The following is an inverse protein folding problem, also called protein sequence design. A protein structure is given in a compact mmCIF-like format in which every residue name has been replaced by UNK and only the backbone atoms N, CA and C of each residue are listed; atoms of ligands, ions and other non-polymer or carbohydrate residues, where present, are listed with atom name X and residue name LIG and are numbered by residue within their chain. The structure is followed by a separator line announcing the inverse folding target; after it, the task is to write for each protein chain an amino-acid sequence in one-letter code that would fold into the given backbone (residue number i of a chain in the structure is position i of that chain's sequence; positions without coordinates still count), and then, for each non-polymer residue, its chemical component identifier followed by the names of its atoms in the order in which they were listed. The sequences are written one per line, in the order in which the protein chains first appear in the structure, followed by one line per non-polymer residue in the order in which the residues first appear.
data_IF_456415123040
#
_entry.id   IF_456415123040
#
_cell.length_a   1.000
_cell.length_b   1.000
_cell.length_c   1.000
_cell.angle_alpha   90.00
_cell.angle_beta   90.00
_cell.angle_gamma   90.00
#
_symmetry.space_group_name_H-M   'P 1'
#
loop_
_entity.id
_entity.type
_entity.pdbx_description
1 polymer ?
#
# COMPACT_ATOMS: atom_id res chain seq x y z
N UNK A 1 -6.82 -9.66 19.05
CA UNK A 1 -7.23 -8.55 19.96
C UNK A 1 -7.03 -8.51 21.74
N UNK A 2 -6.91 -9.50 21.84
CA UNK A 2 -6.69 -10.15 23.27
C UNK A 2 -4.53 -9.56 23.80
N UNK A 3 -3.95 -9.47 23.07
CA UNK A 3 -2.78 -9.91 22.93
C UNK A 3 -2.11 -8.10 22.88
N UNK A 4 -2.61 -7.11 23.59
CA UNK A 4 -2.63 -5.89 23.87
C UNK A 4 -1.52 -5.38 22.52
N UNK A 5 -1.06 -5.78 21.42
CA UNK A 5 -0.98 -5.61 20.29
C UNK A 5 -1.32 -4.74 19.22
N UNK A 6 -0.57 -3.59 18.67
CA UNK A 6 -1.44 -2.99 17.43
C UNK A 6 -1.56 -3.90 16.27
N UNK A 7 -2.72 -3.52 15.44
CA UNK A 7 -3.35 -4.35 14.57
C UNK A 7 -2.73 -3.60 13.05
N UNK A 8 -2.28 -4.49 12.26
CA UNK A 8 -2.16 -3.28 11.10
C UNK A 8 -2.78 -3.98 9.84
N UNK A 9 -3.64 -2.63 9.37
CA UNK A 9 -4.26 -3.44 7.95
C UNK A 9 -3.89 -2.97 7.30
N UNK A 10 -3.70 -4.12 6.36
CA UNK A 10 -2.57 -3.86 4.82
C UNK A 10 -3.55 -3.33 3.47
N UNK A 11 -3.23 -2.84 2.77
CA UNK A 11 -4.26 -2.91 1.65
C UNK A 11 -2.99 -2.55 0.54
N UNK A 12 -3.15 -3.82 -0.48
CA UNK A 12 -2.46 -3.50 -1.98
C UNK A 12 -2.85 -4.17 -2.97
N UNK A 13 -2.88 -4.37 -4.04
CA UNK A 13 -3.67 -4.56 -5.15
C UNK A 13 -2.67 -5.71 -6.02
N UNK A 14 -3.21 -6.56 -6.75
CA UNK A 14 -2.16 -7.60 -7.77
C UNK A 14 -2.46 -7.57 -9.19
N UNK A 15 -1.93 -7.96 -9.84
CA UNK A 15 -2.71 -8.14 -11.44
C UNK A 15 -2.50 -9.90 -11.62
N UNK A 16 -3.14 -10.98 -11.94
CA UNK A 16 -2.96 -11.99 -12.67
C UNK A 16 -3.11 -12.60 -14.11
N UNK A 17 -2.08 -11.96 -14.43
CA UNK A 17 -1.96 -11.96 -16.17
C UNK A 17 -2.23 -12.90 -16.79
N UNK A 18 -3.43 -12.50 -17.82
CA UNK A 18 -3.95 -13.54 -18.66
C UNK A 18 -3.64 -13.45 -20.25
N UNK A 19 -3.64 -14.43 -20.96
CA UNK A 19 -4.08 -13.97 -22.52
C UNK A 19 -5.03 -13.69 -23.00
N UNK A 20 -4.84 -12.33 -23.71
CA UNK A 20 -6.04 -11.76 -23.79
C UNK A 20 -6.88 -12.75 -25.07
N UNK A 21 -8.28 -13.26 -25.41
CA UNK A 21 -8.54 -14.38 -26.11
C UNK A 21 -9.01 -13.61 -27.54
N UNK A 22 -8.88 -14.33 -28.11
CA UNK A 22 -8.71 -13.90 -29.93
C UNK A 22 -10.36 -12.84 -30.26
N UNK A 23 -10.75 -12.09 -31.10
CA UNK A 23 -12.06 -11.68 -31.16
C UNK A 23 -13.22 -12.51 -31.35
N UNK A 24 -12.79 -13.33 -32.24
CA UNK A 24 -13.48 -14.66 -32.54
C UNK A 24 -13.81 -15.68 -31.26
N UNK A 25 -13.58 -15.57 -29.76
CA UNK A 25 -13.72 -16.36 -28.77
C UNK A 25 -15.21 -16.22 -28.66
N UNK A 26 -15.83 -17.58 -28.60
CA UNK A 26 -17.35 -17.62 -27.92
C UNK A 26 -17.44 -17.19 -27.03
N UNK A 27 -16.93 -17.30 -25.65
CA UNK A 27 -16.55 -17.04 -24.38
C UNK A 27 -15.76 -16.05 -24.05
N UNK A 28 -15.73 -15.05 -23.58
CA UNK A 28 -14.87 -13.95 -23.18
C UNK A 28 -14.63 -14.31 -21.59
N UNK A 29 -13.17 -13.73 -21.37
CA UNK A 29 -13.12 -13.90 -20.16
C UNK A 29 -13.99 -12.43 -19.44
N UNK A 30 -14.41 -12.92 -18.56
CA UNK A 30 -15.69 -12.11 -17.33
C UNK A 30 -14.72 -11.33 -16.62
N UNK A 31 -14.50 -9.77 -16.66
CA UNK A 31 -14.28 -8.87 -15.55
C UNK A 31 -12.39 -9.31 -16.04
N UNK A 32 -11.76 -9.77 -17.08
CA UNK A 32 -10.12 -9.29 -17.45
C UNK A 32 -10.09 -8.13 -18.42
N UNK A 33 -9.47 -7.73 -18.00
CA UNK A 33 -9.22 -5.89 -18.33
C UNK A 33 -7.38 -5.72 -18.61
N UNK A 34 -7.18 -4.65 -19.32
CA UNK A 34 -5.88 -4.10 -19.75
C UNK A 34 -5.89 -3.36 -18.02
N UNK A 35 -5.29 -3.10 -17.76
CA UNK A 35 -4.29 -3.02 -16.43
C UNK A 35 -3.06 -2.32 -16.89
N UNK A 36 -2.65 -1.11 -15.59
CA UNK A 36 -1.07 -0.54 -15.96
C UNK A 36 -0.18 -1.73 -14.97
N UNK A 37 0.25 -2.13 -15.19
CA UNK A 37 1.79 -2.92 -14.66
C UNK A 37 2.69 -2.01 -14.60
N UNK A 38 3.01 -1.84 -12.98
CA UNK A 38 4.35 -1.00 -12.93
C UNK A 38 5.67 -2.17 -13.02
N UNK A 39 5.34 -3.19 -12.37
CA UNK A 39 6.03 -4.28 -12.67
C UNK A 39 6.63 -4.61 -13.71
N UNK A 40 5.75 -4.94 -15.24
CA UNK A 40 6.47 -4.31 -16.14
C UNK A 40 6.33 -3.63 -17.12
N UNK A 41 6.34 -2.51 -16.47
CA UNK A 41 6.44 -1.06 -17.23
C UNK A 41 5.23 -1.03 -18.04
N UNK A 42 4.54 -1.50 -18.68
CA UNK A 42 3.54 -1.82 -19.64
C UNK A 42 1.79 -2.50 -19.28
N UNK A 43 1.15 -2.27 -20.18
CA UNK A 43 0.01 -2.51 -20.16
C UNK A 43 -0.16 -4.49 -20.03
N UNK A 44 -1.05 -5.00 -19.02
CA UNK A 44 -1.27 -6.26 -18.63
C UNK A 44 -2.44 -6.11 -18.70
N UNK A 45 -2.97 -7.84 -19.60
CA UNK A 45 -4.20 -8.15 -19.55
C UNK A 45 -4.69 -9.20 -18.67
N UNK A 46 -5.62 -8.66 -18.01
CA UNK A 46 -5.98 -10.01 -16.84
C UNK A 46 -6.80 -9.31 -15.74
N UNK A 47 -6.84 -10.26 -14.60
CA UNK A 47 -7.85 -9.99 -13.32
C UNK A 47 -7.11 -9.21 -12.69
N UNK A 48 -7.88 -7.88 -11.74
CA UNK A 48 -7.13 -7.37 -11.26
C UNK A 48 -7.57 -7.26 -9.77
N UNK A 49 -6.74 -7.88 -8.38
CA UNK A 49 -7.43 -8.08 -7.40
C UNK A 49 -7.47 -7.05 -6.07
N UNK A 50 -8.01 -6.20 -4.92
CA UNK A 50 -7.49 -5.60 -3.96
C UNK A 50 -7.28 -6.53 -2.79
N UNK A 51 -6.57 -6.49 -2.11
CA UNK A 51 -6.50 -7.00 -1.05
C UNK A 51 -5.87 -6.37 0.02
N UNK A 52 -7.38 -7.29 1.14
CA UNK A 52 -7.24 -6.20 2.62
C UNK A 52 -6.43 -7.50 3.38
N UNK A 53 -5.39 -7.05 3.96
CA UNK A 53 -4.97 -8.00 5.29
C UNK A 53 -4.52 -7.20 6.48
N UNK A 54 -4.90 -8.29 7.12
CA UNK A 54 -4.79 -7.61 8.87
C UNK A 54 -3.61 -8.55 9.39
N UNK A 55 -2.56 -8.11 9.97
CA UNK A 55 -1.39 -8.70 10.58
C UNK A 55 -1.91 -8.36 12.44
N UNK A 56 -1.47 -9.05 13.42
CA UNK A 56 -1.18 -8.77 14.32
C UNK A 56 -0.45 -10.09 15.34
N UNK A 57 0.74 -9.50 15.92
CA UNK A 57 1.66 -10.23 16.50
C UNK A 57 2.00 -10.89 15.73
N UNK A 58 2.42 -11.53 14.45
CA UNK A 58 3.34 -12.15 13.89
C UNK A 58 1.84 -13.35 12.82
N UNK A 59 0.56 -13.16 13.44
CA UNK A 59 -0.41 -13.73 12.56
C UNK A 59 -0.72 -12.53 11.85
N UNK A 60 -0.99 -13.41 10.37
CA UNK A 60 -1.12 -12.51 8.93
C UNK A 60 -2.63 -13.13 8.65
N UNK A 61 -3.55 -12.36 8.07
CA UNK A 61 -5.29 -13.16 8.08
C UNK A 61 -5.32 -12.32 6.65
N UNK A 62 -5.51 -12.50 5.47
CA UNK A 62 -6.31 -12.10 4.45
C UNK A 62 -7.85 -12.28 4.39
N UNK A 63 -8.00 -10.60 5.06
CA UNK A 63 -9.59 -10.43 5.37
C UNK A 63 -10.34 -10.06 4.30
N UNK A 64 -10.21 -9.50 2.86
CA UNK A 64 -10.60 -9.52 1.41
C UNK A 64 -9.66 -9.56 0.37
N UNK A 65 -10.11 -10.27 -0.23
CA UNK A 65 -9.47 -10.68 -1.93
C UNK A 65 -10.64 -10.55 -2.79
N UNK A 66 -10.82 -9.09 -3.72
CA UNK A 66 -12.02 -8.65 -4.64
C UNK A 66 -11.77 -8.69 -5.78
N UNK A 67 -12.20 -9.09 -6.72
CA UNK A 67 -12.08 -8.92 -7.99
C UNK A 67 -12.53 -7.46 -8.39
N UNK A 68 -11.94 -6.77 -9.16
CA UNK A 68 -12.15 -5.36 -9.38
C UNK A 68 -12.54 -5.31 -10.63
N UNK A 69 -13.53 -5.14 -11.18
CA UNK A 69 -14.74 -5.19 -12.82
C UNK A 69 -14.51 -3.85 -13.20
N UNK A 70 -14.00 -2.41 -12.55
CA UNK A 70 -13.92 -1.32 -13.01
C UNK A 70 -15.56 -0.57 -12.84
N UNK A 71 -16.13 -1.49 -12.13
CA UNK A 71 -17.84 -0.70 -11.88
C UNK A 71 -17.73 0.13 -10.94
N UNK A 72 -17.13 0.16 -10.31
CA UNK A 72 -16.39 0.99 -8.81
C UNK A 72 -14.79 1.13 -8.54
N UNK A 73 -14.57 2.23 -8.03
CA UNK A 73 -13.20 2.47 -7.91
C UNK A 73 -12.30 2.00 -6.73
N UNK A 74 -11.24 1.70 -7.11
CA UNK A 74 -10.47 0.41 -5.86
C UNK A 74 -10.66 1.70 -4.47
N UNK A 75 -10.50 2.55 -4.86
CA UNK A 75 -10.39 3.35 -3.55
C UNK A 75 -12.34 3.19 -2.75
N UNK A 76 -13.02 2.89 -3.53
CA UNK A 76 -14.68 2.79 -3.15
C UNK A 76 -14.48 1.77 -2.71
N UNK A 77 -14.38 0.82 -3.29
CA UNK A 77 -13.84 -0.98 -2.87
C UNK A 77 -13.03 -0.76 -1.23
N UNK A 78 -12.00 -0.23 -1.44
CA UNK A 78 -11.15 -0.30 0.20
C UNK A 78 -12.16 0.51 1.62
N UNK A 79 -12.77 1.58 0.98
CA UNK A 79 -13.57 2.05 2.00
C UNK A 79 -15.02 1.23 2.64
N UNK A 80 -15.42 0.26 1.05
CA UNK A 80 -16.46 -0.13 1.98
C UNK A 80 -15.93 -1.25 2.89
N UNK A 81 -14.92 -1.80 2.76
CA UNK A 81 -14.00 -2.84 3.81
C UNK A 81 -13.74 -2.81 4.58
N UNK A 82 -13.21 -1.17 5.08
CA UNK A 82 -12.71 -0.55 6.05
C UNK A 82 -14.26 0.25 6.89
N UNK A 83 -15.18 0.36 6.21
CA UNK A 83 -16.34 0.09 7.44
C UNK A 83 -16.94 -0.94 7.73
N UNK A 84 -16.41 -1.71 7.64
CA UNK A 84 -17.00 -3.17 8.24
C UNK A 84 -15.98 -3.94 8.87
N UNK A 85 -14.68 -3.14 9.04
CA UNK A 85 -13.34 -3.18 10.18
C UNK A 85 -14.12 -3.33 11.35
N UNK A 86 -13.57 -4.36 11.99
CA UNK A 86 -13.50 -4.25 13.62
C UNK A 86 -12.90 -2.99 13.97
N UNK A 87 -13.47 -2.10 15.38
CA UNK A 87 -12.36 -0.96 15.44
C UNK A 87 -11.45 -1.80 16.34
N UNK A 88 -10.41 -1.80 16.58
CA UNK A 88 -8.98 -2.10 16.96
C UNK A 88 -9.12 -1.42 18.64
N UNK A 89 -8.85 -2.67 19.62
CA UNK A 89 -9.08 -2.31 20.88
C UNK A 89 -7.62 -1.53 21.62
N UNK A 90 -6.84 -1.26 20.78
CA UNK A 90 -5.38 -0.66 20.79
C UNK A 90 -5.22 0.31 19.73
N UNK A 91 -3.84 1.29 20.04
CA UNK A 91 -3.64 1.73 18.68
C UNK A 91 -3.11 1.13 17.41
N UNK A 92 -3.46 1.45 16.16
CA UNK A 92 -3.36 0.62 14.96
C UNK A 92 -3.15 1.07 14.14
N UNK A 93 -2.82 0.48 12.96
CA UNK A 93 -2.29 1.27 11.88
C UNK A 93 -2.72 0.71 10.63
N UNK A 94 -3.60 1.87 9.46
CA UNK A 94 -3.59 1.44 8.06
C UNK A 94 -2.29 1.58 7.60
N UNK A 95 -2.03 0.45 6.55
CA UNK A 95 -0.31 0.71 5.76
C UNK A 95 -0.50 0.40 4.40
N UNK A 96 -0.44 1.39 3.51
CA UNK A 96 -1.09 1.14 1.87
C UNK A 96 0.42 1.63 1.28
N UNK A 97 0.55 1.51 -0.04
CA UNK A 97 1.29 2.13 -0.73
C UNK A 97 0.75 3.33 -1.28
N UNK A 98 1.46 4.37 -2.02
CA UNK A 98 1.67 5.47 -2.71
C UNK A 98 -0.09 5.94 -3.50
N UNK A 99 -0.71 5.04 -4.05
CA UNK A 99 -2.10 5.03 -4.69
C UNK A 99 -2.98 4.87 -3.84
N UNK A 100 -3.13 4.28 -2.56
CA UNK A 100 -4.79 4.38 -1.90
C UNK A 100 -3.56 5.35 -0.81
N UNK A 101 -2.95 6.76 -0.53
CA UNK A 101 -3.00 7.46 -0.18
C UNK A 101 -3.82 8.56 -0.30
N UNK A 102 -5.40 9.23 0.12
CA UNK A 102 -5.71 10.04 -0.13
C UNK A 102 -6.42 10.72 1.18
N UNK A 103 -6.79 11.76 1.24
CA UNK A 103 -7.72 12.34 2.40
C UNK A 103 -9.04 11.26 2.75
N UNK A 104 -9.60 10.71 1.49
CA UNK A 104 -11.14 9.94 1.61
C UNK A 104 -10.68 8.31 2.30
N UNK A 105 -9.64 7.95 2.02
CA UNK A 105 -8.87 6.69 2.31
C UNK A 105 -8.53 7.06 4.08
N UNK A 106 -7.94 8.49 4.82
CA UNK A 106 -7.28 8.16 5.76
C UNK A 106 -8.48 8.43 6.43
N UNK A 107 -9.55 9.41 6.38
CA UNK A 107 -10.56 9.49 7.24
C UNK A 107 -11.54 8.32 7.64
N UNK A 108 -11.62 7.68 6.33
CA UNK A 108 -12.10 6.16 6.31
C UNK A 108 -11.88 5.59 7.60
N UNK A 109 -10.10 5.12 7.32
CA UNK A 109 -9.84 4.58 8.46
C UNK A 109 -9.41 5.01 10.10
N UNK A 110 -9.40 6.45 9.87
CA UNK A 110 -9.16 7.22 10.64
C UNK A 110 -10.39 7.30 11.73
N UNK A 111 -11.72 7.21 10.85
CA UNK A 111 -12.84 6.76 11.70
C UNK A 111 -13.45 5.30 12.37
N UNK A 112 -12.34 4.41 11.92
CA UNK A 112 -12.11 3.02 12.32
C UNK A 112 -11.02 2.61 13.39
N UNK A 113 -10.65 3.73 14.32
CA UNK A 113 -9.36 3.46 15.13
C UNK A 113 -7.87 3.39 14.11
N UNK A 114 -7.73 3.66 12.74
CA UNK A 114 -6.24 3.46 12.27
C UNK A 114 -5.66 4.48 11.56
N UNK A 115 -4.47 4.61 12.74
CA UNK A 115 -3.50 6.13 12.07
C UNK A 115 -3.17 5.21 10.79
N UNK A 116 -3.35 6.11 9.40
CA UNK A 116 -2.66 5.96 8.31
C UNK A 116 -1.40 6.16 8.04
N UNK A 117 -0.09 5.03 7.85
CA UNK A 117 1.18 4.66 7.49
C UNK A 117 1.22 4.58 5.92
N UNK A 118 1.59 5.44 5.03
CA UNK A 118 1.74 4.92 3.45
C UNK A 118 2.59 5.71 2.91
N UNK A 119 3.50 5.08 1.94
CA UNK A 119 4.20 5.51 0.85
C UNK A 119 3.62 6.71 0.04
N UNK A 120 4.18 8.01 0.04
CA UNK A 120 4.10 9.40 -1.07
C UNK A 120 4.64 9.31 -2.29
N UNK A 121 3.91 9.84 -3.20
CA UNK A 121 4.39 10.43 -5.04
C UNK A 121 5.76 11.40 -4.82
N UNK A 122 6.53 11.67 -5.29
CA UNK A 122 7.28 12.50 -4.83
C UNK A 122 6.69 14.04 -5.72
N UNK A 123 5.76 14.00 -6.32
CA UNK A 123 5.03 15.06 -6.74
C UNK A 123 4.21 15.59 -5.67
N UNK A 124 3.98 15.17 -4.81
CA UNK A 124 2.85 15.59 -3.69
C UNK A 124 3.47 17.17 -3.22
N UNK A 125 2.51 18.04 -3.12
CA UNK A 125 2.44 19.40 -2.09
C UNK A 125 2.86 19.03 -1.03
N UNK A 126 3.62 20.29 -0.48
CA UNK A 126 4.13 20.22 1.07
C UNK A 126 3.44 21.79 0.86
N UNK A 127 3.70 22.29 2.41
CA UNK A 127 3.76 23.84 2.85
C UNK A 127 4.24 24.16 3.33
N UNK A 128 6.00 24.23 3.39
CA UNK A 128 6.58 24.52 4.58
C UNK A 128 7.01 25.69 4.76
N UNK A 129 6.58 26.42 5.91
CA UNK A 129 6.34 27.91 6.41
C UNK A 129 5.56 28.44 5.49
N UNK A 130 4.17 28.13 5.40
CA UNK A 130 3.04 28.40 4.35
C UNK A 130 3.65 28.24 2.69
N UNK A 131 4.67 27.76 2.08
CA UNK A 131 4.81 27.84 0.76
C UNK A 131 4.43 26.51 0.30
N UNK A 132 3.72 26.97 -0.75
CA UNK A 132 3.92 25.61 -1.46
C UNK A 132 4.88 24.93 -2.58
N UNK A 133 5.71 23.45 -2.67
CA UNK A 133 6.08 23.52 -3.18
C UNK A 133 6.23 21.93 -3.11
N UNK A 134 6.73 21.54 -4.56
CA UNK A 134 6.65 19.70 -4.46
C UNK A 134 8.04 18.87 -3.64
N UNK A 135 7.60 17.78 -3.13
CA UNK A 135 8.21 17.27 -2.15
C UNK A 135 9.39 16.76 -2.78
N UNK A 136 9.33 16.33 -3.79
CA UNK A 136 11.14 16.42 -4.79
C UNK A 136 12.05 17.72 -4.55
N UNK A 137 11.43 18.54 -4.74
CA UNK A 137 11.66 20.03 -5.03
C UNK A 137 12.60 20.17 -3.55
N UNK A 138 11.66 20.69 -2.52
CA UNK A 138 12.05 20.54 -0.78
C UNK A 138 13.00 19.27 -0.74
N UNK A 139 13.16 18.03 -1.18
CA UNK A 139 14.27 17.18 -0.98
C UNK A 139 15.35 17.23 -1.17
N UNK A 140 16.09 18.15 -2.88
CA UNK A 140 16.56 18.47 -3.72
C UNK A 140 17.24 19.40 -2.62
N UNK A 141 16.81 20.85 -2.19
CA UNK A 141 17.05 21.55 -1.67
C UNK A 141 17.94 20.99 -0.19
N UNK A 142 17.16 20.18 0.84
CA UNK A 142 17.65 19.60 1.72
C UNK A 142 18.95 18.90 1.57
N UNK A 143 18.68 18.14 0.51
CA UNK A 143 19.87 16.94 0.25
C UNK A 143 20.88 17.78 -0.03
N UNK A 144 21.55 18.74 -0.37
CA UNK A 144 23.05 19.56 -0.36
C UNK A 144 23.60 19.41 0.54
N UNK A 145 23.03 19.27 1.89
CA UNK A 145 24.11 18.38 3.10
C UNK A 145 23.37 17.64 3.74
N UNK A 146 23.99 16.76 4.42
CA UNK A 146 23.78 15.58 5.34
C UNK A 146 23.14 15.95 6.31
N UNK A 147 23.18 17.34 7.05
CA UNK A 147 23.34 17.92 8.19
C UNK A 147 21.62 17.93 8.32
N UNK A 148 20.89 18.24 7.42
CA UNK A 148 19.50 18.50 7.57
C UNK A 148 19.24 16.43 7.89
N UNK A 149 19.54 15.41 7.87
CA UNK A 149 18.96 14.20 7.98
C UNK A 149 19.37 13.66 9.10
N UNK A 150 18.64 12.99 9.62
CA UNK A 150 19.22 11.64 10.82
C UNK A 150 19.86 10.55 10.04
N UNK A 151 20.62 9.95 10.65
CA UNK A 151 20.71 8.57 9.69
C UNK A 151 20.14 7.38 10.70
N UNK A 152 19.20 6.73 9.95
CA UNK A 152 18.27 5.95 10.61
C UNK A 152 18.55 4.25 10.28
N UNK A 153 18.18 3.70 11.13
CA UNK A 153 18.58 1.99 11.01
C UNK A 153 17.97 1.53 10.69
N UNK A 154 16.97 0.57 9.69
CA UNK A 154 15.66 -0.14 9.55
C UNK A 154 16.12 -1.39 8.88
N UNK A 155 15.74 -2.33 10.04
CA UNK A 155 16.03 -3.91 9.50
C UNK A 155 17.79 -4.07 9.09
N UNK A 156 18.23 -3.23 9.81
CA UNK A 156 19.97 -3.26 9.57
C UNK A 156 20.46 -3.09 8.34
N UNK A 157 19.87 -1.60 7.92
CA UNK A 157 20.29 -1.44 6.75
C UNK A 157 20.16 0.49 6.61
N UNK A 158 21.02 1.08 6.83
CA UNK A 158 21.19 2.16 7.00
C UNK A 158 20.48 3.45 6.03
N UNK A 159 20.12 4.21 6.31
CA UNK A 159 19.52 5.48 5.74
C UNK A 159 19.01 6.99 6.21
N UNK A 160 19.55 7.81 5.33
CA UNK A 160 19.33 9.23 5.84
C UNK A 160 18.09 9.79 5.53
N UNK A 161 17.19 10.28 6.73
CA UNK A 161 16.35 10.27 6.95
C UNK A 161 15.87 11.64 7.13
N UNK A 162 14.85 13.00 6.70
CA UNK A 162 14.31 13.83 7.03
C UNK A 162 12.78 13.84 7.72
N UNK A 163 12.51 14.57 8.42
CA UNK A 163 11.22 14.56 9.33
C UNK A 163 10.67 15.65 8.89
N UNK A 164 9.22 16.01 7.71
CA UNK A 164 8.50 16.89 8.13
C UNK A 164 7.61 17.09 8.86
N UNK A 165 7.52 17.94 9.53
CA UNK A 165 5.61 17.90 10.38
C UNK A 165 5.02 18.80 9.57
N UNK A 166 3.98 19.03 9.25
CA UNK A 166 3.12 20.06 8.70
C UNK A 166 1.73 19.42 8.02
N UNK A 167 1.12 20.40 6.82
CA UNK A 167 -0.02 20.01 5.92
C UNK A 167 0.73 19.29 4.69
N UNK A 168 0.05 18.37 3.82
CA UNK A 168 -0.06 18.49 2.60
C UNK A 168 -1.14 18.56 1.48
N UNK A 169 -1.43 18.93 0.70
CA UNK A 169 -2.68 19.11 0.10
C UNK A 169 -3.88 18.09 0.32
N UNK A 170 -4.77 18.84 0.70
CA UNK A 170 -6.08 18.00 0.88
C UNK A 170 -5.77 16.87 2.54
N UNK A 171 -4.28 17.29 2.85
CA UNK A 171 -4.06 16.00 4.60
C UNK A 171 -3.53 17.24 5.16
N UNK A 172 -4.13 17.33 6.32
CA UNK A 172 -3.31 18.96 7.65
C UNK A 172 -2.92 17.88 8.56
N UNK A 173 -1.94 18.32 9.46
CA UNK A 173 -0.98 17.53 10.48
C UNK A 173 -1.01 16.12 10.31
N UNK A 174 0.28 16.14 9.35
CA UNK A 174 1.08 15.19 8.93
C UNK A 174 2.16 14.77 8.96
N UNK A 175 2.79 13.74 9.23
CA UNK A 175 4.27 13.53 9.53
C UNK A 175 4.78 13.35 7.81
N UNK A 176 5.49 14.17 6.99
CA UNK A 176 6.50 13.32 6.34
C UNK A 176 7.48 12.89 5.93
N UNK A 177 8.24 11.66 6.16
CA UNK A 177 9.63 11.65 6.09
C UNK A 177 10.25 11.21 4.50
N UNK A 178 11.22 11.78 4.03
CA UNK A 178 12.26 11.77 3.24
C UNK A 178 13.23 10.74 3.24
N UNK A 179 13.69 9.71 2.84
CA UNK A 179 14.10 8.88 3.23
C UNK A 179 15.47 8.66 1.60
N UNK A 180 16.86 8.25 2.11
CA UNK A 180 17.42 7.88 1.36
C UNK A 180 18.15 7.07 1.73
N UNK A 181 18.47 5.70 0.89
CA UNK A 181 19.47 4.67 1.09
C UNK A 181 20.92 5.40 1.61
N UNK A 182 21.77 5.23 2.28
CA UNK A 182 22.84 5.60 2.61
C UNK A 182 24.25 5.92 1.29
N UNK A 183 23.71 4.80 1.01
CA UNK A 183 24.72 4.60 -0.78
C UNK A 183 24.05 5.51 -1.94
N UNK A 184 23.15 5.96 -1.55
CA UNK A 184 22.25 6.59 -2.69
C UNK A 184 21.91 8.14 -2.20
N UNK A 185 21.88 8.60 -1.23
CA UNK A 185 21.93 9.49 -0.78
C UNK A 185 21.91 11.29 -1.74
N UNK A 186 20.65 11.53 -1.83
CA UNK A 186 20.65 12.58 -3.00
C UNK A 186 20.57 12.69 -4.40
N UNK A 187 20.42 11.42 -4.58
CA UNK A 187 20.08 10.57 -6.07
C UNK A 187 18.40 10.77 -5.57
N UNK A 188 17.60 11.82 -6.82
CA UNK A 188 16.19 11.77 -6.71
C UNK A 188 15.40 10.75 -7.01
N UNK A 189 16.26 9.52 -8.16
CA UNK A 189 15.85 8.35 -8.02
C UNK A 189 15.73 7.02 -6.73
N UNK A 190 16.27 7.28 -6.05
CA UNK A 190 16.68 6.95 -4.22
C UNK A 190 15.73 7.32 -3.29
N UNK A 191 15.25 8.31 -3.66
CA UNK A 191 14.37 9.10 -2.55
C UNK A 191 13.06 8.02 -2.51
N UNK A 192 12.39 8.05 -1.19
CA UNK A 192 11.10 7.21 -1.35
C UNK A 192 10.86 8.68 -0.20
N UNK A 193 9.74 8.86 0.01
CA UNK A 193 8.54 9.61 0.63
C UNK A 193 7.41 8.57 1.49
N UNK A 194 7.51 8.82 2.80
CA UNK A 194 5.92 8.48 3.73
C UNK A 194 5.57 9.00 4.28
N UNK A 195 4.17 9.42 4.42
CA UNK A 195 3.17 9.81 5.25
C UNK A 195 3.12 9.36 6.66
N UNK A 196 2.80 9.37 7.49
CA UNK A 196 2.07 9.00 8.84
C UNK A 196 1.12 10.30 9.52
N UNK A 197 -0.03 9.58 9.73
CA UNK A 197 -0.85 10.48 10.70
C UNK A 197 -1.14 10.57 11.88
N UNK A 198 0.24 9.67 12.48
CA UNK A 198 0.10 9.34 13.84
C UNK A 198 1.56 9.95 14.36
N UNK A 199 1.77 11.56 14.85
CA UNK A 199 2.50 12.82 15.08
C UNK A 199 3.27 12.17 16.00
N UNK A 200 2.62 11.35 16.93
CA UNK A 200 3.62 10.73 18.65
C UNK A 200 4.36 10.04 18.06
N UNK A 201 4.38 9.50 17.04
CA UNK A 201 5.39 8.58 16.83
C UNK A 201 6.66 8.86 16.40
N UNK A 202 7.79 8.22 16.57
CA UNK A 202 9.36 8.78 16.08
C UNK A 202 9.80 8.09 14.45
N UNK A 203 10.75 8.99 13.98
CA UNK A 203 11.15 8.51 12.82
C UNK A 203 11.18 6.90 12.83
N UNK A 204 11.99 6.43 13.59
CA UNK A 204 12.46 4.69 13.54
C UNK A 204 10.82 4.19 13.62
N UNK A 205 9.70 4.30 14.42
CA UNK A 205 8.99 3.75 14.86
C UNK A 205 7.61 3.79 13.23
N UNK A 206 8.02 4.83 12.63
CA UNK A 206 7.22 4.81 11.59
C UNK A 206 7.59 4.14 10.49
N UNK A 207 9.67 4.40 10.17
CA UNK A 207 9.21 2.69 9.48
C UNK A 207 9.79 1.73 9.77
N UNK A 208 9.64 1.28 11.25
CA UNK A 208 9.32 -0.45 11.38
C UNK A 208 8.12 -0.48 11.27
N UNK A 209 7.08 0.28 11.64
CA UNK A 209 5.58 0.10 11.33
C UNK A 209 4.99 0.41 9.52
N UNK A 210 6.01 0.50 8.96
CA UNK A 210 5.41 0.72 7.16
C UNK A 210 6.48 -0.62 7.04
N UNK A 211 7.32 -0.65 7.29
CA UNK A 211 7.94 -2.55 7.15
C UNK A 211 6.67 -3.63 6.93
N UNK A 212 6.11 -3.48 8.13
CA UNK A 212 4.90 -4.76 8.30
C UNK A 212 3.78 -4.69 6.94
N UNK A 213 3.68 -3.79 6.25
CA UNK A 213 3.47 -3.93 5.05
C UNK A 213 3.71 -5.09 4.23
N UNK A 214 4.83 -5.57 4.34
CA UNK A 214 5.63 -6.64 3.48
C UNK A 214 4.71 -8.19 3.34
N UNK A 215 4.36 -8.55 4.44
CA UNK A 215 3.22 -9.57 4.40
C UNK A 215 2.34 -9.64 2.97
N UNK A 216 1.89 -8.83 2.47
CA UNK A 216 0.83 -8.36 1.43
C UNK A 216 1.30 -8.84 0.16
N UNK A 217 2.72 -8.58 -0.09
CA UNK A 217 3.87 -9.24 -1.34
C UNK A 217 4.27 -10.34 -0.92
N UNK A 218 4.36 -10.78 0.11
CA UNK A 218 4.92 -11.94 -0.07
C UNK A 218 3.86 -13.13 -0.08
N UNK A 219 2.24 -12.88 0.18
CA UNK A 219 0.99 -13.22 -0.07
C UNK A 219 0.67 -13.07 -1.74
N UNK A 220 1.05 -12.53 -1.94
CA UNK A 220 0.77 -12.44 -3.36
C UNK A 220 1.56 -13.07 -4.21
N UNK A 221 3.02 -12.87 -4.39
CA UNK A 221 3.91 -14.06 -4.39
C UNK A 221 4.05 -15.59 -4.30
N UNK A 222 3.70 -15.70 -3.07
CA UNK A 222 3.11 -16.97 -2.66
C UNK A 222 1.58 -17.76 -3.67
N UNK A 223 0.87 -16.98 -3.43
CA UNK A 223 -0.09 -17.48 -4.44
C UNK A 223 -0.26 -17.35 -5.74
N UNK A 224 1.15 -16.50 -6.76
CA UNK A 224 1.05 -16.78 -7.96
C UNK A 224 1.93 -17.82 -7.61
N UNK A 225 3.19 -18.30 -7.36
CA UNK A 225 4.26 -19.19 -7.65
C UNK A 225 3.41 -20.76 -6.85
N UNK A 226 2.88 -21.08 -5.71
CA UNK A 226 2.41 -21.85 -5.45
C UNK A 226 0.63 -22.69 -5.64
N UNK A 227 -0.44 -21.17 -5.71
CA UNK A 227 -1.27 -21.26 -5.39
C UNK A 227 -2.26 -21.02 -7.00
N UNK A 228 -1.60 -21.36 -7.89
CA UNK A 228 -1.72 -20.56 -9.82
C UNK A 228 -2.62 -19.44 -9.47
N UNK A 229 -2.40 -17.95 -8.50
CA UNK A 229 -3.51 -16.96 -8.98
C UNK A 229 -3.62 -16.22 -10.29
N UNK A 230 -2.14 -16.68 -11.38
CA UNK A 230 -2.13 -16.38 -12.48
C UNK A 230 -2.06 -17.25 -13.39
N UNK A 231 -2.58 -18.37 -13.24
CA UNK A 231 -2.25 -19.87 -14.24
C UNK A 231 -3.89 -20.76 -14.41
N UNK A 232 -5.02 -19.99 -13.35
CA UNK A 232 -6.15 -20.54 -13.48
C UNK A 232 -6.70 -20.83 -14.90
N UNK A 233 -7.81 -21.64 -15.29
CA UNK A 233 -8.22 -21.48 -16.65
C UNK A 233 -9.92 -20.64 -16.57
N UNK A 234 -10.42 -20.43 -15.53
CA UNK A 234 -11.57 -20.28 -15.23
C UNK A 234 -12.03 -18.48 -15.87
N UNK A 235 -13.36 -18.77 -16.55
CA UNK A 235 -13.41 -17.58 -17.47
C UNK A 235 -14.59 -16.83 -17.28
N UNK A 236 -15.51 -17.31 -15.71
CA UNK A 236 -16.86 -16.88 -15.40
C UNK A 236 -16.24 -15.81 -13.98
N UNK A 237 -16.77 -15.03 -13.98
CA UNK A 237 -16.61 -13.86 -12.49
C UNK A 237 -16.65 -14.28 -11.20
N UNK A 238 -17.70 -14.95 -11.15
CA UNK A 238 -18.45 -16.45 -10.00
C UNK A 238 -17.28 -17.26 -9.58
N UNK A 239 -16.81 -17.99 -10.86
CA UNK A 239 -16.03 -19.04 -10.81
C UNK A 239 -14.59 -18.41 -10.05
N UNK A 240 -14.20 -17.75 -10.52
CA UNK A 240 -13.13 -16.66 -10.05
C UNK A 240 -13.02 -16.08 -8.51
N UNK A 241 -13.88 -15.58 -8.64
CA UNK A 241 -14.44 -14.90 -7.00
C UNK A 241 -14.09 -16.50 -5.91
N UNK A 242 -14.54 -17.56 -6.35
CA UNK A 242 -15.29 -18.48 -5.64
C UNK A 242 -13.50 -19.50 -5.79
N UNK A 243 -12.70 -19.62 -6.44
CA UNK A 243 -11.59 -19.99 -6.71
C UNK A 243 -10.50 -18.76 -5.74
N UNK A 244 -10.40 -17.90 -5.64
CA UNK A 244 -10.09 -16.73 -4.73
C UNK A 244 -10.18 -17.06 -3.37
N UNK A 245 -11.33 -17.07 -3.07
CA UNK A 245 -12.09 -17.44 -1.37
C UNK A 245 -10.94 -18.62 -1.10
N UNK A 246 -10.93 -19.92 -2.04
CA UNK A 246 -10.67 -21.00 -1.71
C UNK A 246 -8.80 -20.99 -1.56
N UNK A 247 -8.27 -20.43 -2.49
CA UNK A 247 -6.99 -20.19 -2.57
C UNK A 247 -6.47 -19.42 -1.38
N UNK A 248 -7.20 -18.68 -0.90
CA UNK A 248 -7.31 -17.38 0.47
C UNK A 248 -6.94 -18.53 2.09
N UNK A 249 -8.22 -18.74 1.57
CA UNK A 249 -8.08 -20.60 2.80
C UNK A 249 -6.83 -21.00 2.51
N UNK A 250 -6.78 -21.73 1.30
CA UNK A 250 -5.49 -22.63 1.43
C UNK A 250 -3.92 -21.97 1.90
N UNK A 251 -3.93 -20.71 1.48
CA UNK A 251 -2.53 -20.01 1.91
C UNK A 251 -2.30 -20.06 3.62
N UNK A 252 -3.35 -20.33 4.46
CA UNK A 252 -3.18 -20.26 5.75
C UNK A 252 -2.76 -22.25 6.40
N UNK A 253 -3.26 -23.12 5.64
CA UNK A 253 -2.83 -23.93 5.67
C UNK A 253 -1.83 -24.80 5.32
#
# INVERSE_FOLDING_TARGET
ARTGKPVFCIVDDTIASKTKPSSRALHPIEDAYFHQSHLKGKQDYGHQAVSVMLSCNGIVLNYAFVLYNKSISKIDIVQDIAKELPVPPVKSYFLCDCWYVSEKIINTFAVQGFHTIGALKTNRLLYPSGMKKKLSELAAELSVTHKNFDLVTVKGRNYYVYRYEGNLNGIENAIVLFSYPEKAFGNPKALRAFLCMDISLSTNEILDCYVCRWPIEVFFRQCKDKLALDSYQIRSAQGIRRYWLIMSFAHYM
#
